data_IF_086270361320
#
_entry.id   IF_086270361320
#
_cell.length_a   1.000
_cell.length_b   1.000
_cell.length_c   1.000
_cell.angle_alpha   90.00
_cell.angle_beta   90.00
_cell.angle_gamma   90.00
#
_symmetry.space_group_name_H-M   'P 1'
#
loop_
_entity.id
_entity.type
_entity.pdbx_description
1 polymer ?
#
# COMPACT_ATOMS: atom_id res chain seq x y z
N UNK A 1 -51.91 1.69 -76.06
CA UNK A 1 -50.73 2.58 -76.49
C UNK A 1 -49.51 2.88 -75.70
N UNK A 2 -48.17 3.35 -76.24
CA UNK A 2 -46.67 2.82 -75.54
C UNK A 2 -46.50 4.57 -75.33
N UNK A 3 -45.34 4.31 -74.41
CA UNK A 3 -44.18 5.10 -74.16
C UNK A 3 -44.43 5.97 -73.09
N UNK A 4 -43.21 6.92 -72.14
CA UNK A 4 -41.75 6.49 -72.72
C UNK A 4 -41.16 7.36 -71.55
N UNK A 5 -39.82 6.64 -71.19
CA UNK A 5 -39.16 7.59 -70.24
C UNK A 5 -38.12 8.90 -70.29
N UNK A 6 -37.03 9.38 -69.81
CA UNK A 6 -36.29 8.96 -68.80
C UNK A 6 -35.81 10.33 -67.91
N UNK A 7 -34.93 10.31 -66.50
CA UNK A 7 -33.76 11.05 -66.25
C UNK A 7 -34.00 12.36 -65.88
N UNK A 8 -33.61 12.31 -64.61
CA UNK A 8 -33.09 12.15 -63.38
C UNK A 8 -32.13 13.71 -63.24
N UNK A 9 -31.90 13.87 -62.45
CA UNK A 9 -31.08 15.16 -61.32
C UNK A 9 -31.00 15.12 -60.04
N UNK A 10 -29.71 14.63 -59.19
CA UNK A 10 -29.55 14.42 -58.02
C UNK A 10 -29.99 15.81 -57.69
N UNK A 11 -30.33 15.41 -55.71
CA UNK A 11 -29.57 16.60 -54.82
C UNK A 11 -30.62 15.61 -53.34
N UNK A 12 -29.38 15.24 -52.80
CA UNK A 12 -29.29 15.16 -51.01
C UNK A 12 -29.14 16.56 -50.67
N UNK A 13 -30.22 17.11 -49.60
CA UNK A 13 -29.79 17.85 -48.63
C UNK A 13 -30.19 17.37 -47.43
N UNK A 14 -28.66 16.50 -46.51
CA UNK A 14 -28.50 17.13 -44.98
C UNK A 14 -29.31 16.64 -43.94
N UNK A 15 -28.84 16.30 -42.74
CA UNK A 15 -29.54 16.23 -41.58
C UNK A 15 -29.62 17.33 -40.79
N UNK A 16 -30.91 18.16 -40.47
CA UNK A 16 -30.95 19.10 -38.91
C UNK A 16 -30.05 18.66 -37.47
N UNK A 17 -29.15 19.17 -37.53
CA UNK A 17 -28.55 18.94 -35.86
C UNK A 17 -28.38 21.13 -35.73
N UNK A 18 -29.44 21.59 -35.00
CA UNK A 18 -29.60 22.56 -34.89
C UNK A 18 -29.17 22.58 -33.18
N UNK A 19 -28.19 22.34 -32.56
CA UNK A 19 -28.08 22.22 -31.11
C UNK A 19 -27.40 23.90 -30.81
N UNK A 20 -28.55 24.87 -29.90
CA UNK A 20 -27.80 25.88 -29.86
C UNK A 20 -27.18 25.75 -28.67
N UNK A 21 -26.36 26.58 -28.43
CA UNK A 21 -24.77 26.69 -27.87
C UNK A 21 -25.11 27.09 -26.65
N UNK A 22 -26.35 28.00 -26.13
CA UNK A 22 -26.24 28.62 -24.92
C UNK A 22 -27.17 26.86 -23.90
N UNK A 23 -27.43 26.31 -24.21
CA UNK A 23 -27.29 24.60 -23.32
C UNK A 23 -26.35 24.30 -22.71
N UNK A 24 -25.58 24.29 -23.66
CA UNK A 24 -24.27 23.72 -23.14
C UNK A 24 -23.28 24.41 -22.86
N UNK A 25 -23.42 25.58 -22.02
CA UNK A 25 -22.47 25.91 -21.39
C UNK A 25 -22.88 26.23 -20.09
N UNK A 26 -24.45 25.94 -19.48
CA UNK A 26 -25.38 25.65 -18.30
C UNK A 26 -25.38 24.50 -17.79
N UNK A 27 -24.98 23.72 -18.66
CA UNK A 27 -24.28 22.36 -18.13
C UNK A 27 -22.96 22.32 -17.82
N UNK A 28 -22.00 22.80 -18.74
CA UNK A 28 -20.87 22.60 -17.95
C UNK A 28 -20.68 23.46 -16.94
N UNK A 29 -21.13 24.79 -16.53
CA UNK A 29 -21.73 25.63 -15.25
C UNK A 29 -22.20 24.64 -14.14
N UNK A 30 -23.08 23.83 -14.46
CA UNK A 30 -23.44 22.81 -13.06
C UNK A 30 -22.68 22.02 -12.90
N UNK A 31 -22.16 21.44 -14.10
CA UNK A 31 -21.12 20.24 -13.56
C UNK A 31 -20.02 20.38 -12.65
N UNK A 32 -19.45 21.95 -13.14
CA UNK A 32 -18.25 22.85 -12.36
C UNK A 32 -18.75 22.89 -10.75
N UNK A 33 -19.72 23.69 -10.87
CA UNK A 33 -20.26 23.82 -9.24
C UNK A 33 -20.10 22.53 -8.63
N UNK A 34 -20.85 21.38 -9.34
CA UNK A 34 -20.98 20.09 -7.94
C UNK A 34 -19.65 19.48 -8.20
N UNK A 35 -18.65 19.94 -8.76
CA UNK A 35 -16.97 19.22 -8.83
C UNK A 35 -16.41 20.06 -7.66
N UNK A 36 -16.64 21.48 -7.62
CA UNK A 36 -16.69 22.19 -6.47
C UNK A 36 -17.25 21.97 -5.26
N UNK A 37 -18.40 22.04 -5.07
CA UNK A 37 -19.01 21.43 -3.68
C UNK A 37 -18.81 20.02 -3.28
N UNK A 38 -18.47 19.14 -4.19
CA UNK A 38 -17.23 17.89 -3.40
C UNK A 38 -16.65 17.64 -2.95
N UNK A 39 -15.19 18.81 -3.78
CA UNK A 39 -14.01 19.15 -3.44
C UNK A 39 -14.34 19.77 -1.95
N UNK A 40 -15.23 20.63 -1.25
CA UNK A 40 -15.83 21.21 -0.15
C UNK A 40 -15.96 20.67 1.33
N UNK A 41 -17.29 20.02 0.70
CA UNK A 41 -17.77 18.73 1.23
C UNK A 41 -16.62 17.97 1.97
N UNK A 42 -15.41 17.49 1.26
CA UNK A 42 -14.33 17.10 1.74
C UNK A 42 -13.59 17.80 2.79
N UNK A 43 -13.48 18.98 2.92
CA UNK A 43 -12.99 19.63 3.77
C UNK A 43 -13.83 19.91 5.02
N UNK A 44 -14.01 18.83 5.80
CA UNK A 44 -14.04 18.94 7.42
C UNK A 44 -13.29 17.89 7.96
N UNK A 45 -12.03 18.59 8.77
CA UNK A 45 -11.29 18.23 9.85
C UNK A 45 -11.58 16.81 10.06
N UNK A 46 -11.71 15.62 9.18
CA UNK A 46 -11.13 14.15 9.43
C UNK A 46 -9.88 13.96 9.55
N UNK A 47 -9.64 13.90 11.02
CA UNK A 47 -7.96 12.94 10.89
C UNK A 47 -7.99 12.06 10.07
N UNK A 48 -7.57 12.40 8.67
CA UNK A 48 -6.75 11.16 7.67
C UNK A 48 -6.54 9.74 8.56
N UNK A 49 -8.02 8.99 9.15
CA UNK A 49 -8.22 8.05 8.81
C UNK A 49 -8.18 7.78 7.59
N UNK A 50 -7.10 7.20 6.77
CA UNK A 50 -6.80 6.38 5.51
C UNK A 50 -7.78 5.49 5.56
N UNK A 51 -8.43 5.20 4.35
CA UNK A 51 -9.55 3.89 4.49
C UNK A 51 -9.13 2.26 4.90
N UNK A 52 -8.88 2.11 6.14
CA UNK A 52 -8.33 1.23 6.36
C UNK A 52 -9.61 0.43 7.07
N UNK A 53 -9.29 -1.19 6.03
CA UNK A 53 -10.62 -2.13 6.27
C UNK A 53 -11.31 -1.94 7.83
N UNK A 54 -12.10 -1.83 8.34
CA UNK A 54 -12.53 -2.06 9.69
C UNK A 54 -12.19 -3.75 9.74
N UNK A 55 -11.78 -3.70 11.20
CA UNK A 55 -11.66 -5.57 10.91
C UNK A 55 -13.31 -6.06 11.17
N UNK A 56 -13.68 -7.36 11.09
CA UNK A 56 -14.50 -8.14 11.70
C UNK A 56 -14.50 -7.81 13.20
N UNK A 57 -16.04 -7.76 14.08
CA UNK A 57 -15.78 -7.65 15.55
C UNK A 57 -15.81 -9.41 15.92
N UNK A 58 -15.08 -10.12 16.95
CA UNK A 58 -15.17 -11.09 17.30
C UNK A 58 -16.19 -11.14 18.88
N UNK A 59 -17.52 -11.58 18.86
CA UNK A 59 -18.67 -11.68 19.88
C UNK A 59 -18.35 -13.23 20.66
N UNK A 60 -17.68 -14.02 20.65
CA UNK A 60 -17.62 -15.07 21.00
C UNK A 60 -18.50 -15.88 20.41
N UNK A 61 -19.41 -15.65 19.61
CA UNK A 61 -20.41 -16.42 19.03
C UNK A 61 -19.88 -17.68 18.67
N UNK A 62 -18.72 -17.67 17.98
CA UNK A 62 -18.08 -18.96 16.73
C UNK A 62 -16.57 -18.75 17.18
N UNK A 63 -16.17 -19.73 18.45
CA UNK A 63 -15.04 -20.01 18.83
C UNK A 63 -13.58 -20.33 17.22
N UNK A 64 -14.68 -20.71 16.20
CA UNK A 64 -13.47 -20.84 15.08
C UNK A 64 -13.29 -20.40 14.34
N UNK A 65 -13.95 -18.32 14.74
CA UNK A 65 -13.00 -17.31 13.99
C UNK A 65 -12.06 -16.63 15.18
N UNK A 66 -12.13 -17.29 15.95
CA UNK A 66 -10.82 -16.55 16.60
C UNK A 66 -9.63 -16.13 16.29
N UNK A 67 -8.99 -17.37 15.31
CA UNK A 67 -7.89 -17.54 14.55
C UNK A 67 -7.69 -16.35 13.59
N UNK A 68 -9.15 -16.40 12.84
CA UNK A 68 -9.12 -15.22 11.68
C UNK A 68 -9.22 -13.90 12.04
N UNK A 69 -9.80 -13.36 13.42
CA UNK A 69 -10.05 -12.29 13.77
C UNK A 69 -8.43 -11.73 14.69
N UNK A 70 -7.86 -13.06 15.18
CA UNK A 70 -6.56 -12.12 15.87
C UNK A 70 -5.83 -12.32 14.33
N UNK A 71 -6.02 -12.64 13.42
CA UNK A 71 -5.00 -12.44 12.42
C UNK A 71 -5.44 -11.26 11.74
N UNK A 72 -6.39 -11.26 10.83
CA UNK A 72 -7.28 -10.18 10.55
C UNK A 72 -6.58 -8.69 11.44
N UNK A 73 -7.01 -8.62 12.51
CA UNK A 73 -7.25 -7.68 13.91
C UNK A 73 -5.31 -7.02 13.63
N UNK A 74 -4.43 -8.48 13.78
CA UNK A 74 -3.02 -7.91 13.88
C UNK A 74 -2.54 -7.33 12.11
N UNK A 75 -2.82 -7.39 11.49
CA UNK A 75 -2.79 -6.96 10.04
C UNK A 75 -2.75 -5.75 10.18
N UNK A 76 -4.64 -5.57 10.06
CA UNK A 76 -4.92 -4.29 9.86
C UNK A 76 -4.32 -3.47 11.33
N UNK A 77 -3.97 -3.28 12.42
CA UNK A 77 -3.40 -2.58 13.12
C UNK A 77 -2.07 -2.43 12.59
N UNK A 78 -1.48 -3.67 12.06
CA UNK A 78 0.26 -3.09 11.51
C UNK A 78 0.25 -1.90 10.55
N UNK A 79 -0.79 -2.29 9.56
CA UNK A 79 -1.10 -1.40 8.23
C UNK A 79 -1.30 0.37 8.97
N UNK A 80 -2.21 -0.29 9.87
CA UNK A 80 -2.00 1.62 10.57
C UNK A 80 -1.11 2.38 10.76
N UNK A 81 0.02 1.95 10.76
CA UNK A 81 1.47 3.04 11.21
C UNK A 81 1.86 2.27 9.51
N UNK A 82 1.41 1.94 8.85
CA UNK A 82 2.77 1.86 7.07
C UNK A 82 2.05 3.43 6.61
N UNK A 83 2.92 4.15 6.33
CA UNK A 83 2.69 5.33 5.52
C UNK A 83 3.66 5.82 4.36
N UNK A 84 3.31 6.68 3.11
CA UNK A 84 3.93 6.98 2.09
C UNK A 84 3.90 5.46 1.16
N UNK A 85 5.10 5.48 0.70
CA UNK A 85 5.38 3.77 -0.23
C UNK A 85 4.90 3.16 0.10
N UNK A 86 5.24 2.61 1.73
CA UNK A 86 4.83 1.26 2.44
C UNK A 86 3.47 1.29 2.36
N UNK A 87 2.23 2.15 2.67
CA UNK A 87 0.95 2.19 2.48
C UNK A 87 0.37 2.16 1.20
N UNK A 88 1.05 3.21 0.04
CA UNK A 88 0.57 2.85 -1.11
C UNK A 88 0.54 0.98 -1.97
N UNK A 89 1.91 0.71 -1.27
CA UNK A 89 1.86 -0.87 -1.71
C UNK A 89 0.38 -1.71 -1.43
N UNK A 90 0.22 -1.61 -0.04
CA UNK A 90 -0.69 -2.27 0.43
C UNK A 90 -2.37 -1.95 -0.50
N UNK A 91 -2.19 -0.23 -0.62
CA UNK A 91 -3.55 0.13 -1.50
C UNK A 91 -3.70 -0.34 -2.70
N UNK A 92 -2.84 -0.58 -3.23
CA UNK A 92 -2.48 -1.02 -4.85
C UNK A 92 -3.34 -1.89 -4.90
N UNK A 93 -2.74 -3.12 -4.35
CA UNK A 93 -2.66 -4.85 -4.16
C UNK A 93 -4.99 -4.73 -3.52
N UNK A 94 -5.45 -3.70 -2.99
CA UNK A 94 -6.89 -3.77 -2.56
C UNK A 94 -7.87 -3.23 -3.69
N UNK A 95 -7.12 -2.48 -4.67
CA UNK A 95 -7.87 -1.62 -5.91
C UNK A 95 -8.45 -2.59 -6.93
N UNK A 96 -7.82 -4.06 -6.88
CA UNK A 96 -8.00 -4.69 -7.68
C UNK A 96 -9.11 -6.09 -8.08
N UNK A 97 -9.32 -5.68 -6.86
CA UNK A 97 -10.46 -7.03 -6.52
C UNK A 97 -11.96 -6.72 -6.29
N UNK A 98 -12.73 -6.63 -7.78
CA UNK A 98 -14.21 -6.86 -7.28
C UNK A 98 -14.77 -7.97 -7.33
N UNK A 99 -13.55 -9.22 -7.16
CA UNK A 99 -14.11 -10.48 -6.35
C UNK A 99 -13.82 -10.85 -4.80
N UNK A 100 -14.95 -11.32 -4.24
CA UNK A 100 -14.03 -11.68 -3.02
C UNK A 100 -13.13 -12.58 -2.71
N UNK A 101 -12.89 -13.32 -3.87
CA UNK A 101 -12.06 -15.16 -4.18
C UNK A 101 -10.71 -14.11 -4.49
N UNK A 102 -10.24 -12.64 -4.92
CA UNK A 102 -8.98 -12.02 -5.44
C UNK A 102 -8.52 -11.68 -4.16
N UNK A 103 -8.82 -11.74 -2.93
CA UNK A 103 -8.38 -11.31 -1.98
C UNK A 103 -6.80 -11.61 -1.74
N UNK A 104 -5.31 -10.52 -1.69
CA UNK A 104 -4.24 -11.00 -1.33
C UNK A 104 -4.57 -11.97 0.21
N UNK A 105 -3.34 -13.06 -0.41
CA UNK A 105 -2.96 -14.22 0.63
C UNK A 105 -2.61 -13.68 1.73
N UNK A 106 -1.37 -12.08 1.84
CA UNK A 106 -1.11 -11.63 2.52
C UNK A 106 -2.29 -11.33 3.70
N UNK A 107 -3.76 -11.22 3.64
CA UNK A 107 -4.66 -10.45 4.29
C UNK A 107 -5.06 -11.40 5.49
N UNK A 108 -5.23 -12.92 5.21
CA UNK A 108 -5.35 -13.56 6.10
C UNK A 108 -4.28 -14.72 6.44
N UNK A 109 -3.07 -13.94 6.57
CA UNK A 109 -2.20 -14.76 6.90
C UNK A 109 -1.26 -13.80 7.63
N UNK A 110 -0.39 -13.74 8.86
CA UNK A 110 0.35 -12.78 9.56
C UNK A 110 1.55 -13.03 8.83
N UNK A 111 2.20 -14.24 8.29
CA UNK A 111 3.10 -14.63 8.00
C UNK A 111 3.56 -14.36 6.59
N UNK A 112 2.42 -14.28 5.90
CA UNK A 112 2.81 -14.01 4.07
C UNK A 112 2.94 -12.03 4.05
N UNK A 113 2.26 -11.50 5.29
CA UNK A 113 2.31 -10.18 5.16
C UNK A 113 3.85 -9.91 5.79
N UNK A 114 4.35 -10.31 6.70
CA UNK A 114 5.71 -10.02 6.83
C UNK A 114 6.48 -10.20 5.58
N UNK A 115 6.04 -11.41 5.52
CA UNK A 115 7.30 -11.78 3.89
C UNK A 115 7.11 -11.04 2.94
N UNK A 116 5.67 -10.04 2.72
CA UNK A 116 5.41 -9.31 1.33
C UNK A 116 6.17 -7.92 1.75
N UNK A 117 5.90 -7.24 3.19
CA UNK A 117 6.57 -5.40 3.51
C UNK A 117 8.03 -6.33 3.65
N UNK A 118 8.53 -7.57 3.72
CA UNK A 118 10.04 -7.38 3.97
C UNK A 118 10.50 -7.74 2.94
N UNK A 119 10.21 -8.43 1.75
CA UNK A 119 10.64 -8.35 0.46
C UNK A 119 10.14 -7.03 -0.73
N UNK A 120 9.36 -6.51 0.08
CA UNK A 120 9.31 -4.95 -0.73
C UNK A 120 10.30 -3.75 0.07
N UNK A 121 9.73 -4.11 1.12
CA UNK A 121 10.84 -2.31 2.00
C UNK A 121 11.69 -3.29 2.36
N UNK A 122 12.51 -4.11 2.67
CA UNK A 122 13.20 -4.63 3.97
C UNK A 122 14.72 -5.03 3.02
N UNK A 123 15.86 -5.22 3.52
CA UNK A 123 16.77 -5.25 3.32
C UNK A 123 16.73 -6.20 2.16
N UNK A 124 17.53 -6.27 0.85
CA UNK A 124 17.53 -7.47 -0.54
C UNK A 124 18.29 -8.07 0.55
N UNK A 125 19.89 -8.70 1.09
CA UNK A 125 20.35 -9.31 1.95
C UNK A 125 20.09 -8.68 3.36
N UNK A 126 19.49 -9.72 4.33
CA UNK A 126 19.18 -9.26 5.41
C UNK A 126 20.85 -9.75 5.99
N UNK A 127 21.28 -10.86 5.89
CA UNK A 127 22.20 -11.68 6.06
C UNK A 127 23.60 -11.06 6.13
N UNK A 128 23.63 -10.45 5.23
CA UNK A 128 25.00 -9.76 4.47
C UNK A 128 24.72 -8.45 4.73
N UNK A 129 23.60 -7.94 4.93
CA UNK A 129 22.89 -6.51 5.67
C UNK A 129 23.92 -6.18 6.59
N UNK A 130 23.38 -7.39 7.96
CA UNK A 130 24.05 -7.63 9.26
C UNK A 130 25.48 -7.77 9.79
N UNK A 131 26.10 -8.86 8.50
CA UNK A 131 27.53 -8.61 8.42
C UNK A 131 27.85 -7.07 8.36
N UNK A 132 27.51 -6.74 7.19
CA UNK A 132 27.85 -5.48 7.03
C UNK A 132 27.91 -4.30 8.12
N UNK A 133 26.99 -4.31 8.74
CA UNK A 133 26.62 -3.33 9.89
C UNK A 133 27.53 -3.70 11.48
N UNK A 134 27.64 -5.26 11.59
CA UNK A 134 28.34 -5.83 12.49
C UNK A 134 30.11 -5.21 11.98
N UNK A 135 30.92 -5.56 11.01
CA UNK A 135 31.77 -4.83 10.62
C UNK A 135 32.35 -3.18 11.03
N UNK A 136 30.96 -2.60 11.07
CA UNK A 136 30.72 -1.44 10.78
C UNK A 136 30.65 -0.79 12.19
N UNK A 137 29.91 -1.84 13.29
CA UNK A 137 29.54 -1.59 14.64
C UNK A 137 30.47 -0.82 15.54
N UNK A 138 30.46 0.20 15.67
CA UNK A 138 31.82 0.61 16.88
C UNK A 138 30.60 1.20 17.95
N UNK A 139 31.39 1.12 18.87
CA UNK A 139 31.24 2.11 20.16
C UNK A 139 31.93 3.29 20.70
N UNK A 140 30.84 4.47 20.66
CA UNK A 140 31.25 5.72 20.55
C UNK A 140 31.61 6.15 22.20
N UNK A 141 33.10 7.03 22.36
CA UNK A 141 33.34 7.34 23.80
C UNK A 141 32.49 7.27 24.76
N UNK A 142 30.65 8.03 24.28
CA UNK A 142 30.11 8.76 24.83
C UNK A 142 29.02 8.05 24.82
N UNK A 143 28.41 6.49 23.92
CA UNK A 143 27.74 5.74 24.34
C UNK A 143 27.44 5.02 25.53
N UNK A 144 26.54 5.00 25.57
CA UNK A 144 25.84 3.64 26.67
C UNK A 144 26.20 2.07 26.40
N UNK A 145 27.00 1.88 27.01
CA UNK A 145 27.46 0.70 26.39
C UNK A 145 25.82 -0.61 26.36
N UNK A 146 25.42 -0.42 27.02
CA UNK A 146 23.95 -1.58 26.79
C UNK A 146 23.14 -1.13 25.49
N UNK A 147 23.48 0.06 25.03
CA UNK A 147 22.71 0.58 23.25
C UNK A 147 24.13 -0.38 22.75
N UNK A 148 25.54 -0.35 22.76
CA UNK A 148 25.87 -1.43 21.88
C UNK A 148 25.94 -2.70 21.65
N UNK A 149 25.89 -3.15 23.44
CA UNK A 149 25.80 -4.71 23.43
C UNK A 149 23.85 -4.69 22.65
N UNK A 150 22.83 -4.14 22.90
CA UNK A 150 21.61 -4.20 22.35
C UNK A 150 21.80 -4.79 20.78
N UNK A 151 22.35 -3.79 20.14
CA UNK A 151 22.78 -3.26 18.82
C UNK A 151 23.46 -4.49 17.99
N UNK A 152 24.35 -4.82 18.78
CA UNK A 152 25.70 -6.35 18.49
C UNK A 152 24.85 -7.59 18.78
N UNK A 153 24.16 -7.63 19.58
CA UNK A 153 23.17 -8.86 19.37
C UNK A 153 21.98 -9.03 18.90
N UNK A 154 21.52 -7.69 18.51
CA UNK A 154 20.44 -7.95 17.62
C UNK A 154 20.82 -8.21 16.07
N UNK A 155 22.08 -7.66 15.76
CA UNK A 155 22.86 -8.52 14.23
C UNK A 155 23.02 -9.37 14.49
N UNK A 156 23.98 -9.90 15.88
CA UNK A 156 24.55 -11.23 15.51
C UNK A 156 23.61 -12.46 15.25
N UNK A 157 22.35 -12.09 15.84
CA UNK A 157 21.36 -12.64 15.55
C UNK A 157 20.39 -12.99 14.48
N UNK A 158 20.95 -11.90 13.26
CA UNK A 158 20.57 -12.18 11.79
C UNK A 158 22.01 -12.90 10.91
N UNK A 159 22.93 -13.03 11.45
CA UNK A 159 23.89 -13.83 10.92
C UNK A 159 24.01 -15.27 10.83
N UNK A 160 24.39 -15.95 10.29
CA UNK A 160 24.68 -17.45 9.78
C UNK A 160 26.05 -17.65 9.78
N UNK A 161 26.27 -18.61 10.55
CA UNK A 161 27.64 -19.22 9.93
C UNK A 161 28.59 -18.73 10.45
N UNK A 162 28.58 -17.77 11.49
CA UNK A 162 29.64 -16.92 12.47
C UNK A 162 29.98 -17.84 13.86
N UNK A 163 31.13 -18.38 14.11
CA UNK A 163 31.07 -19.26 15.38
C UNK A 163 31.44 -18.26 16.33
N UNK A 164 31.31 -18.58 17.68
CA UNK A 164 31.05 -17.76 19.05
C UNK A 164 32.57 -17.23 18.60
N UNK A 165 33.27 -17.51 18.13
CA UNK A 165 34.97 -16.50 18.45
C UNK A 165 35.16 -15.66 17.26
N UNK A 166 34.48 -16.02 16.37
CA UNK A 166 34.09 -14.94 15.37
C UNK A 166 33.63 -13.59 15.80
N UNK A 167 31.99 -13.57 16.60
CA UNK A 167 31.24 -12.90 17.20
C UNK A 167 32.12 -12.19 17.79
N UNK A 168 32.94 -12.95 19.30
CA UNK A 168 33.68 -12.28 20.15
C UNK A 168 34.65 -11.62 19.56
N UNK A 169 35.37 -11.61 18.69
CA UNK A 169 36.26 -10.78 18.02
C UNK A 169 35.28 -9.35 17.70
N UNK A 170 34.51 -9.47 16.72
CA UNK A 170 33.48 -8.41 16.72
C UNK A 170 32.61 -7.54 17.64
N UNK A 171 32.97 -8.12 19.03
CA UNK A 171 32.40 -7.42 19.50
C UNK A 171 33.16 -6.50 20.10
N UNK A 172 34.59 -6.92 20.80
CA UNK A 172 35.65 -6.10 20.90
C UNK A 172 36.53 -5.29 20.23
N UNK A 173 36.27 -5.78 18.84
CA UNK A 173 36.96 -4.74 17.97
C UNK A 173 36.02 -3.21 17.96
N UNK A 174 34.71 -3.79 18.31
CA UNK A 174 33.98 -2.70 18.22
C UNK A 174 33.98 -1.43 19.35
N UNK A 175 34.46 -1.53 20.73
CA UNK A 175 34.67 -1.15 22.16
C UNK A 175 35.78 -0.15 21.93
N UNK A 176 35.74 1.07 22.30
CA UNK A 176 36.49 2.05 22.17
C UNK A 176 37.68 1.66 22.91
N UNK A 177 39.03 2.47 22.69
CA UNK A 177 40.49 2.18 23.16
C UNK A 177 40.52 2.61 25.25
#
# INVERSE_FOLDING_TARGET
MPGDDPDNDDEEPLPEDDVEPGVTMLDNLAKSIELLTCNACTGSESSSRTKLHEPDTFDGTDPKKLCTFLIQSKVTFTQSFLKGMALKWFELDLLGTGDPEDQPYWMDSWKEFIIELQTTFGPHNLVANAESQLDHLQMKDNHQVNKYVVKFNWLASQVWGYGDGTLHHFFYTGLPD
#
